data_IF_299948802409
#
_entry.id   IF_299948802409
#
_cell.length_a   1.000
_cell.length_b   1.000
_cell.length_c   1.000
_cell.angle_alpha   90.00
_cell.angle_beta   90.00
_cell.angle_gamma   90.00
#
_symmetry.space_group_name_H-M   'P 1'
#
loop_
_entity.id
_entity.type
_entity.pdbx_description
1 polymer ?
#
# COMPACT_ATOMS: atom_id res chain seq x y z
N UNK A 1 7.38 10.65 10.05
CA UNK A 1 8.21 9.05 9.97
C UNK A 1 7.23 8.04 9.21
N UNK A 2 8.45 7.71 8.49
CA UNK A 2 8.04 5.93 7.65
C UNK A 2 7.50 5.03 8.37
N UNK A 3 7.63 4.55 9.66
CA UNK A 3 7.36 3.88 10.73
C UNK A 3 5.99 4.48 11.05
N UNK A 4 5.00 5.42 10.41
CA UNK A 4 3.82 5.10 11.02
C UNK A 4 2.63 5.09 9.63
N UNK A 5 1.73 4.51 9.87
CA UNK A 5 0.45 4.46 9.79
C UNK A 5 -0.06 5.97 8.74
N UNK A 6 -0.38 6.13 7.33
CA UNK A 6 -1.00 7.82 6.83
C UNK A 6 -1.47 7.40 6.04
N UNK A 7 -2.15 8.02 5.50
CA UNK A 7 -3.56 8.20 4.96
C UNK A 7 -2.84 9.56 3.71
N UNK A 8 -2.55 9.39 2.57
CA UNK A 8 -1.92 9.99 1.39
C UNK A 8 -2.49 10.12 0.22
N UNK A 9 -2.41 11.52 -0.46
CA UNK A 9 -3.22 11.58 -1.85
C UNK A 9 -1.69 11.59 -2.77
N UNK A 10 -2.11 11.24 -3.81
CA UNK A 10 -0.86 11.13 -5.25
C UNK A 10 -0.75 12.47 -5.29
N UNK A 11 0.76 12.50 -5.64
CA UNK A 11 1.46 13.75 -5.66
C UNK A 11 1.60 13.99 -7.46
N UNK A 12 2.34 14.63 -6.88
CA UNK A 12 2.71 15.51 -9.00
C UNK A 12 3.82 14.04 -9.42
N UNK A 13 4.28 13.62 -8.78
CA UNK A 13 4.70 12.23 -9.36
C UNK A 13 4.53 10.51 -8.60
N UNK A 14 5.24 9.92 -9.51
CA UNK A 14 5.26 8.56 -8.57
C UNK A 14 5.68 8.50 -7.27
N UNK A 15 6.61 9.47 -7.23
CA UNK A 15 7.55 8.70 -5.42
C UNK A 15 6.77 10.22 -4.97
N UNK A 16 6.07 11.25 -5.00
CA UNK A 16 5.50 12.42 -3.70
C UNK A 16 4.47 11.87 -3.65
N UNK A 17 4.26 11.87 -2.48
CA UNK A 17 2.62 11.85 -1.99
C UNK A 17 1.98 13.12 -0.72
N UNK A 18 1.04 13.26 -0.82
CA UNK A 18 0.15 14.87 -0.57
C UNK A 18 0.14 14.11 0.84
N UNK A 19 -0.06 14.83 2.08
CA UNK A 19 -1.25 15.33 3.16
C UNK A 19 -1.22 16.60 2.91
N UNK A 20 -2.20 16.56 4.20
CA UNK A 20 -3.03 18.12 4.53
C UNK A 20 -2.07 18.97 4.70
N UNK A 21 -0.77 18.67 5.15
CA UNK A 21 0.28 19.83 5.36
C UNK A 21 1.22 19.92 4.54
N UNK A 22 1.59 19.18 4.09
CA UNK A 22 3.06 18.70 3.30
C UNK A 22 3.12 18.12 2.26
N UNK A 23 4.37 17.74 0.96
CA UNK A 23 4.42 16.87 0.35
C UNK A 23 5.79 15.88 1.11
N UNK A 24 5.25 14.57 0.93
CA UNK A 24 6.33 13.67 1.10
C UNK A 24 6.83 12.67 -0.13
N UNK A 25 8.56 12.21 0.20
CA UNK A 25 8.75 11.63 -0.53
C UNK A 25 8.56 9.78 0.00
N UNK A 26 8.48 8.87 -0.91
CA UNK A 26 8.21 7.70 -0.53
C UNK A 26 9.63 6.99 0.02
N UNK A 27 8.95 6.55 1.15
CA UNK A 27 10.66 5.73 2.07
C UNK A 27 11.02 5.26 0.46
N UNK A 28 12.76 5.12 0.82
CA UNK A 28 14.05 4.32 -0.14
C UNK A 28 13.16 2.65 0.45
N UNK A 29 12.91 2.04 -0.04
CA UNK A 29 13.20 0.81 -0.35
C UNK A 29 11.31 0.16 -0.37
N UNK A 30 10.74 1.44 0.00
CA UNK A 30 8.73 1.38 -0.58
C UNK A 30 8.86 1.38 -2.14
N UNK A 31 7.52 -0.02 -2.09
CA UNK A 31 7.16 0.60 -3.38
C UNK A 31 5.36 0.21 -3.62
N UNK A 32 5.06 1.22 -4.35
CA UNK A 32 3.43 0.77 -4.14
C UNK A 32 2.61 -0.36 -4.65
N UNK A 33 1.81 -0.78 -3.98
CA UNK A 33 0.87 -1.65 -4.67
C UNK A 33 0.06 -1.34 -4.86
N UNK A 34 -0.90 -1.86 -6.15
CA UNK A 34 -1.83 -1.39 -6.63
C UNK A 34 -2.93 -1.56 -6.28
N UNK A 35 -4.20 -1.00 -5.76
CA UNK A 35 -5.76 -2.00 -5.66
C UNK A 35 -5.13 -3.14 -6.52
N UNK A 36 -6.69 -4.18 -6.21
CA UNK A 36 -7.01 -5.19 -7.24
C UNK A 36 -7.02 -6.13 -6.09
N UNK A 37 -6.16 -6.55 -5.51
CA UNK A 37 -5.75 -7.65 -4.29
C UNK A 37 -6.09 -7.60 -3.07
N UNK A 38 -7.65 -7.59 -2.66
CA UNK A 38 -7.64 -7.28 -1.00
C UNK A 38 -7.26 -8.14 -0.24
N UNK A 39 -6.96 -9.10 -0.01
CA UNK A 39 -6.57 -9.84 0.68
C UNK A 39 -4.56 -9.83 0.77
N UNK A 40 -4.17 -9.42 -0.03
CA UNK A 40 -2.50 -8.76 -0.04
C UNK A 40 -2.90 -7.70 0.69
N UNK A 41 -3.66 -7.07 0.08
CA UNK A 41 -3.13 -4.82 0.40
C UNK A 41 -3.28 -5.45 2.36
N UNK A 42 -4.89 -6.22 2.48
CA UNK A 42 -5.01 -6.44 3.91
C UNK A 42 -3.74 -6.67 4.95
N UNK A 43 -3.00 -7.79 4.42
CA UNK A 43 -1.98 -8.87 4.93
C UNK A 43 -0.57 -7.63 5.29
N UNK A 44 -0.68 -6.52 4.19
CA UNK A 44 0.36 -6.19 4.00
C UNK A 44 0.03 -4.79 5.31
N UNK A 45 -0.93 -4.14 4.90
CA UNK A 45 -1.03 -3.10 6.56
C UNK A 45 -1.38 -3.53 7.55
N UNK A 46 -1.67 -4.70 7.97
CA UNK A 46 -1.17 -5.40 9.10
C UNK A 46 0.03 -5.97 9.59
N UNK A 47 0.76 -6.17 8.40
CA UNK A 47 2.01 -6.94 8.68
C UNK A 47 2.84 -5.78 9.62
N UNK A 48 2.90 -4.20 8.99
CA UNK A 48 3.68 -3.01 9.91
C UNK A 48 2.61 -1.59 9.10
N UNK A 49 4.11 -0.55 9.23
CA UNK A 49 3.47 0.93 8.95
C UNK A 49 3.07 0.46 7.20
N UNK A 50 2.53 1.26 6.89
CA UNK A 50 1.80 1.74 5.30
C UNK A 50 1.17 2.61 5.54
N UNK A 51 1.48 3.52 3.91
CA UNK A 51 0.76 4.46 3.73
C UNK A 51 -0.18 4.21 2.24
N UNK A 52 -1.60 4.49 3.02
CA UNK A 52 -2.70 3.76 2.04
C UNK A 52 -3.03 5.40 1.29
N UNK A 53 -2.74 5.34 -0.11
CA UNK A 53 -2.92 6.39 -0.79
C UNK A 53 -4.16 6.55 -1.59
N UNK A 54 -4.77 7.01 -1.56
CA UNK A 54 -6.37 7.44 -2.11
C UNK A 54 -6.64 8.84 -1.94
N UNK A 55 -7.90 8.73 -3.36
CA UNK A 55 -7.96 10.30 -3.88
C UNK A 55 -9.23 10.81 -4.15
N UNK A 56 -9.53 11.98 -3.83
CA UNK A 56 -10.86 12.59 -3.63
C UNK A 56 -11.24 13.16 -4.88
N UNK A 57 -12.35 12.75 -5.17
CA UNK A 57 -12.96 13.36 -6.40
C UNK A 57 -13.97 13.67 -6.32
N UNK A 58 -14.47 14.78 -6.54
CA UNK A 58 -15.95 15.56 -5.98
C UNK A 58 -15.89 14.81 -4.94
N UNK A 59 -17.35 14.27 -4.45
CA UNK A 59 -17.50 13.07 -3.60
C UNK A 59 -17.57 11.91 -3.20
N UNK A 60 -16.70 11.29 -4.13
CA UNK A 60 -16.15 10.06 -4.05
C UNK A 60 -14.88 9.99 -3.90
N UNK A 61 -14.41 8.92 -3.03
CA UNK A 61 -12.77 8.55 -2.54
C UNK A 61 -12.56 7.76 -3.28
N UNK A 62 -11.61 7.65 -4.31
CA UNK A 62 -10.73 6.03 -4.75
C UNK A 62 -9.71 5.36 -4.55
N UNK A 63 -9.77 4.94 -4.27
CA UNK A 63 -8.30 3.73 -3.74
C UNK A 63 -7.05 3.78 -4.62
N UNK A 64 -5.85 3.97 -4.51
CA UNK A 64 -4.55 4.16 -5.48
C UNK A 64 -4.13 2.95 -5.44
N UNK A 65 -3.75 2.48 -3.79
CA UNK A 65 -2.86 1.47 -3.60
C UNK A 65 -2.29 1.34 -2.13
N UNK A 66 -1.17 0.92 -1.81
CA UNK A 66 -0.62 1.33 -0.68
C UNK A 66 0.75 1.60 -0.57
N UNK A 67 1.54 2.10 -0.53
CA UNK A 67 2.85 1.81 0.18
C UNK A 67 3.29 1.45 1.07
N UNK A 68 4.41 0.45 1.19
CA UNK A 68 4.88 -0.16 2.17
C UNK A 68 6.50 -0.81 1.57
N UNK A 69 7.15 -1.16 2.72
CA UNK A 69 8.73 -1.66 2.26
C UNK A 69 8.24 -2.83 1.28
N UNK A 70 9.24 -3.00 0.24
CA UNK A 70 9.05 -3.84 -0.84
C UNK A 70 8.91 -5.50 -0.28
N UNK A 71 10.22 -5.52 0.11
CA UNK A 71 10.57 -6.97 0.80
C UNK A 71 9.15 -7.70 1.39
N UNK A 72 8.41 -6.70 2.55
CA UNK A 72 7.09 -7.13 2.95
C UNK A 72 6.02 -7.49 2.13
N UNK A 73 6.14 -6.50 0.86
CA UNK A 73 5.18 -6.89 -0.25
C UNK A 73 5.15 -8.00 -0.94
N UNK A 74 6.57 -8.63 -1.00
CA UNK A 74 6.71 -9.42 -2.17
C UNK A 74 7.26 -11.12 -1.13
N UNK A 75 7.15 -10.85 0.90
CA UNK A 75 7.20 -11.91 1.04
C UNK A 75 5.58 -12.36 1.58
N UNK A 76 4.59 -11.52 1.53
CA UNK A 76 3.60 -11.55 1.75
C UNK A 76 2.91 -12.01 0.15
N UNK A 77 3.04 -11.57 -0.66
CA UNK A 77 2.85 -12.39 -1.76
C UNK A 77 3.01 -13.71 -2.21
N UNK A 78 4.43 -13.93 -1.60
CA UNK A 78 4.82 -15.32 -2.02
C UNK A 78 3.78 -15.93 -0.67
N UNK A 79 3.62 -16.07 0.42
CA UNK A 79 2.95 -16.20 1.33
C UNK A 79 1.29 -17.07 0.65
N UNK A 80 1.29 -15.94 0.23
CA UNK A 80 -0.26 -16.45 -0.50
C UNK A 80 -0.40 -16.87 -1.60
N UNK A 81 0.71 -16.87 -2.36
CA UNK A 81 0.79 -18.13 -3.67
C UNK A 81 0.75 -19.31 -2.98
N UNK A 82 1.55 -19.50 -1.48
CA UNK A 82 1.44 -20.84 -1.49
C UNK A 82 0.01 -21.35 -0.80
N UNK A 83 -0.34 -20.39 -0.24
CA UNK A 83 -1.80 -20.60 0.21
C UNK A 83 -2.98 -20.74 -0.86
N UNK A 84 -2.54 -20.22 -1.35
CA UNK A 84 -3.69 -20.40 -2.94
C UNK A 84 -3.40 -21.49 -3.76
N UNK A 85 -1.92 -21.72 -3.88
CA UNK A 85 -1.88 -23.39 -4.57
C UNK A 85 -2.45 -24.83 -3.91
N UNK A 86 -2.15 -24.15 -2.09
CA UNK A 86 -2.86 -25.28 -0.94
C UNK A 86 -3.91 -25.68 -1.69
N UNK A 87 -4.38 -27.28 -1.97
CA UNK A 87 -5.60 -27.92 -2.04
C UNK A 87 -6.19 -27.92 -1.18
N UNK A 88 -6.09 -27.75 0.16
CA UNK A 88 -7.01 -27.77 1.21
C UNK A 88 -7.11 -26.28 1.49
N UNK A 89 -6.96 -24.93 0.97
CA UNK A 89 -7.41 -23.89 0.88
C UNK A 89 -8.69 -23.32 0.25
N UNK A 90 -9.56 -22.67 1.09
CA UNK A 90 -10.99 -22.25 0.01
C UNK A 90 -11.14 -21.13 0.46
#
# INVERSE_FOLDING_TARGET
MPDQNREVAPGPDGTWFRTKTQLLRMPQGWELLPPGDAALTRRVKEAGPSWVVSEKRGNKVFSRGVCAPKDRIERIRQELAIERSDPSYA
#
